data_IF_746559798257
#
_entry.id   IF_746559798257
#
_cell.length_a   1.000
_cell.length_b   1.000
_cell.length_c   1.000
_cell.angle_alpha   90.00
_cell.angle_beta   90.00
_cell.angle_gamma   90.00
#
_symmetry.space_group_name_H-M   'P 1'
#
loop_
_entity.id
_entity.type
_entity.pdbx_description
1 polymer ?
#
# COMPACT_ATOMS: atom_id res chain seq x y z
N UNK A 1 -21.17 16.40 5.98
CA UNK A 1 -20.01 17.11 6.46
C UNK A 1 -19.08 16.41 6.09
N UNK A 2 -17.90 16.61 4.95
CA UNK A 2 -16.91 15.89 4.70
C UNK A 2 -15.53 16.57 5.54
N UNK A 3 -14.95 15.95 6.46
CA UNK A 3 -13.56 16.51 7.26
C UNK A 3 -12.54 16.12 6.03
N UNK A 4 -12.07 17.01 5.04
CA UNK A 4 -10.93 17.31 4.11
C UNK A 4 -9.77 17.30 5.42
N UNK A 5 -9.16 16.27 5.78
CA UNK A 5 -7.80 16.24 6.23
C UNK A 5 -6.91 16.43 5.19
N UNK A 6 -5.85 17.40 5.11
CA UNK A 6 -5.05 17.95 3.67
C UNK A 6 -3.79 16.99 4.33
N UNK A 7 -3.94 15.50 4.36
CA UNK A 7 -2.40 15.11 4.71
C UNK A 7 -1.93 15.10 3.08
N UNK A 8 -0.71 16.15 3.40
CA UNK A 8 0.18 16.72 2.39
C UNK A 8 1.86 15.78 2.48
N UNK A 9 1.82 14.96 1.87
CA UNK A 9 3.29 15.00 1.84
C UNK A 9 4.41 14.11 2.93
N UNK A 10 4.26 12.71 2.76
CA UNK A 10 5.55 11.88 3.88
C UNK A 10 5.36 10.85 3.22
N UNK A 11 4.69 10.28 2.38
CA UNK A 11 5.22 8.39 2.22
C UNK A 11 6.47 8.41 1.19
N UNK A 12 6.90 8.89 0.81
CA UNK A 12 7.61 9.62 -1.11
C UNK A 12 9.14 8.54 -0.96
N UNK A 13 9.60 8.58 0.59
CA UNK A 13 10.57 8.31 0.39
C UNK A 13 11.52 7.01 0.60
N UNK A 14 10.34 5.86 0.69
CA UNK A 14 11.03 4.38 1.24
C UNK A 14 10.18 3.46 -0.45
N UNK A 15 9.54 3.67 -1.14
CA UNK A 15 9.54 2.77 -2.19
C UNK A 15 10.58 3.75 -3.63
N UNK A 16 11.55 4.49 -3.13
CA UNK A 16 12.85 4.21 -4.50
C UNK A 16 13.73 3.65 -4.12
N UNK A 17 14.27 3.25 -2.95
CA UNK A 17 15.15 2.14 -2.70
C UNK A 17 15.07 0.71 -3.54
N UNK A 18 13.54 0.05 -3.75
CA UNK A 18 13.40 -0.63 -4.39
C UNK A 18 13.28 -1.46 -5.58
N UNK A 19 13.13 0.15 -6.43
CA UNK A 19 12.99 -0.03 -8.06
C UNK A 19 13.87 0.29 -8.87
N UNK A 20 15.43 0.43 -8.04
CA UNK A 20 16.88 0.77 -9.35
C UNK A 20 17.62 0.00 -8.67
N UNK A 21 17.44 -1.64 -9.32
CA UNK A 21 18.07 -2.53 -8.89
C UNK A 21 18.60 -2.78 -10.21
N UNK A 22 19.63 -2.39 -10.59
CA UNK A 22 20.60 -2.33 -11.93
C UNK A 22 21.46 -3.77 -12.00
N UNK A 23 21.68 -4.83 -12.48
CA UNK A 23 22.34 -6.17 -11.86
C UNK A 23 23.92 -5.65 -12.65
N UNK A 24 24.61 -6.06 -11.68
CA UNK A 24 26.22 -6.03 -11.17
C UNK A 24 26.99 -4.90 -10.24
N UNK A 25 26.47 -5.86 -8.87
CA UNK A 25 27.71 -5.16 -7.86
C UNK A 25 27.42 -6.80 -7.31
N UNK A 26 28.64 -7.24 -7.18
CA UNK A 26 28.44 -8.50 -5.73
C UNK A 26 29.18 -7.03 -4.17
N UNK A 27 28.12 -7.33 -3.63
CA UNK A 27 28.04 -6.54 -2.41
C UNK A 27 28.00 -7.55 -1.39
N UNK A 28 28.36 -7.66 -0.29
CA UNK A 28 28.68 -8.13 1.19
C UNK A 28 26.87 -8.30 1.83
N UNK A 29 26.95 -9.60 1.78
CA UNK A 29 25.66 -10.02 3.19
C UNK A 29 25.71 -9.55 3.97
N UNK A 30 24.99 -7.94 4.20
CA UNK A 30 24.35 -7.98 5.54
C UNK A 30 22.97 -8.71 5.65
N UNK A 31 23.04 -10.23 6.67
CA UNK A 31 22.11 -10.73 7.15
C UNK A 31 20.97 -10.20 8.19
N UNK A 32 20.03 -8.92 7.16
CA UNK A 32 19.05 -8.89 8.22
C UNK A 32 18.51 -10.23 8.79
N UNK A 33 17.99 -9.77 9.83
CA UNK A 33 17.67 -10.75 10.91
C UNK A 33 16.58 -10.68 10.09
N UNK A 34 15.96 -12.43 9.77
CA UNK A 34 15.14 -12.78 9.27
C UNK A 34 13.94 -12.80 10.77
N UNK A 35 13.02 -11.92 11.23
CA UNK A 35 12.07 -12.02 11.91
C UNK A 35 11.24 -13.15 11.18
N UNK A 36 11.39 -14.04 12.23
CA UNK A 36 10.25 -15.43 11.92
C UNK A 36 8.49 -15.02 11.98
N UNK A 37 8.53 -13.92 11.61
CA UNK A 37 6.91 -13.27 11.45
C UNK A 37 6.26 -14.57 10.22
N UNK A 38 5.34 -15.30 10.49
CA UNK A 38 4.48 -15.71 9.49
C UNK A 38 3.78 -15.01 8.64
N UNK A 39 3.58 -15.57 7.46
CA UNK A 39 2.37 -14.36 6.50
C UNK A 39 0.79 -14.53 6.62
N UNK A 40 0.70 -15.42 7.94
CA UNK A 40 -0.66 -15.84 8.45
C UNK A 40 -0.78 -14.97 9.63
N UNK A 41 -0.08 -13.87 9.91
CA UNK A 41 -0.12 -12.73 11.06
C UNK A 41 -0.52 -11.23 10.15
N UNK A 42 -0.24 -11.62 8.98
CA UNK A 42 -0.84 -10.33 8.12
C UNK A 42 -2.60 -10.23 8.30
N UNK A 43 -2.61 -9.33 9.02
CA UNK A 43 -4.47 -9.49 8.91
C UNK A 43 -5.48 -9.24 7.29
N UNK A 44 -6.50 -9.83 7.36
CA UNK A 44 -6.98 -9.83 5.96
C UNK A 44 -7.55 -8.62 5.99
N UNK A 45 -7.53 -7.57 5.00
CA UNK A 45 -7.81 -6.29 4.55
C UNK A 45 -9.49 -6.15 5.02
N UNK A 46 -9.55 -5.70 5.82
CA UNK A 46 -11.29 -5.11 6.27
C UNK A 46 -12.30 -4.71 5.40
N UNK A 47 -11.76 -3.63 4.25
CA UNK A 47 -12.76 -3.22 3.42
C UNK A 47 -13.17 -1.79 3.49
N UNK A 48 -13.76 -0.68 2.99
CA UNK A 48 -13.83 0.25 2.78
C UNK A 48 -15.25 0.31 3.59
N UNK A 49 -16.11 -0.45 3.62
CA UNK A 49 -17.38 -0.07 4.63
C UNK A 49 -17.20 -1.03 5.69
N UNK A 50 -15.82 -1.25 6.21
CA UNK A 50 -15.50 -1.53 7.87
C UNK A 50 -15.11 0.09 8.61
N UNK A 51 -15.26 0.07 9.65
CA UNK A 51 -15.11 1.02 10.55
C UNK A 51 -13.81 1.15 10.99
N UNK A 52 -12.98 0.65 10.71
CA UNK A 52 -11.61 0.72 10.89
C UNK A 52 -11.20 1.49 9.29
N UNK A 53 -12.02 1.35 8.58
CA UNK A 53 -11.23 2.22 7.50
C UNK A 53 -11.45 3.89 7.50
N UNK A 54 -9.50 4.39 7.15
CA UNK A 54 -9.72 5.61 7.26
C UNK A 54 -9.80 6.47 5.72
N UNK A 55 -9.86 5.64 4.28
CA UNK A 55 -9.64 6.19 3.18
C UNK A 55 -8.52 5.49 2.44
N UNK A 56 -8.68 6.58 1.15
CA UNK A 56 -7.36 5.94 0.16
C UNK A 56 -6.74 7.05 -0.29
N UNK A 57 -5.30 7.27 -1.00
CA UNK A 57 -4.85 8.45 -1.67
C UNK A 57 -3.93 7.31 -2.80
N UNK A 58 -3.94 8.03 -4.17
CA UNK A 58 -2.81 8.20 -4.78
C UNK A 58 -1.49 8.91 -4.62
N UNK A 59 -0.96 7.58 -4.42
CA UNK A 59 0.72 7.96 -4.05
C UNK A 59 1.64 8.88 -4.83
N UNK A 60 2.21 9.51 -4.12
CA UNK A 60 3.53 10.55 -4.85
C UNK A 60 4.27 9.88 -6.19
N UNK A 61 4.61 8.10 -5.30
CA UNK A 61 5.19 7.13 -6.51
C UNK A 61 3.95 7.43 -7.62
N UNK A 62 4.39 7.42 -8.50
CA UNK A 62 3.34 7.09 -9.76
C UNK A 62 3.36 5.60 -10.06
N UNK A 63 1.85 5.65 -10.44
CA UNK A 63 1.04 3.82 -10.30
C UNK A 63 0.68 3.57 -9.12
N UNK A 64 0.46 3.87 -8.07
CA UNK A 64 0.25 3.31 -6.84
C UNK A 64 -0.65 3.82 -6.03
N UNK A 65 -1.71 3.05 -5.60
CA UNK A 65 -2.51 3.52 -4.40
C UNK A 65 -2.43 2.94 -3.17
N UNK A 66 -2.73 3.91 -2.41
CA UNK A 66 -3.08 3.18 -0.99
C UNK A 66 -4.24 3.25 -0.07
N UNK A 67 -4.58 2.38 0.67
CA UNK A 67 -5.58 2.21 1.47
C UNK A 67 -5.16 2.09 3.03
N UNK A 68 -6.01 3.22 3.78
CA UNK A 68 -5.43 3.00 5.44
C UNK A 68 -6.43 2.67 6.24
N UNK A 69 -6.32 1.63 7.14
CA UNK A 69 -7.11 1.42 7.95
C UNK A 69 -6.40 1.52 9.43
N UNK A 70 -7.12 2.36 10.55
CA UNK A 70 -7.15 1.82 11.93
C UNK A 70 -7.88 0.70 12.79
N UNK A 71 -7.13 -0.17 13.20
CA UNK A 71 -7.70 -1.93 13.13
C UNK A 71 -8.51 -1.95 14.52
N UNK A 72 -7.13 -1.02 15.69
CA UNK A 72 -8.02 -0.87 16.93
C UNK A 72 -8.94 -0.16 17.89
N UNK A 73 -9.05 0.93 16.32
CA UNK A 73 -10.11 2.27 16.17
C UNK A 73 -9.25 3.01 17.43
N UNK A 74 -7.59 3.54 17.57
CA UNK A 74 -7.33 4.29 18.51
C UNK A 74 -7.20 5.80 18.04
N UNK A 75 -7.36 5.24 16.41
CA UNK A 75 -7.45 6.83 15.83
C UNK A 75 -5.89 7.37 15.20
N UNK A 76 -5.14 6.09 15.57
CA UNK A 76 -3.54 5.75 14.54
C UNK A 76 -3.85 4.75 13.28
N UNK A 77 -3.42 5.09 12.45
CA UNK A 77 -3.53 3.73 11.24
C UNK A 77 -2.05 2.88 11.68
N UNK A 78 -2.39 1.47 11.27
CA UNK A 78 -2.00 0.58 12.11
C UNK A 78 -1.44 -0.31 10.73
N UNK A 79 -2.38 -0.09 9.74
CA UNK A 79 -2.31 -0.58 7.92
C UNK A 79 -3.02 -0.30 7.40
N UNK A 80 -1.52 -0.42 6.24
CA UNK A 80 -1.99 0.22 4.48
C UNK A 80 -1.48 -0.70 4.05
N UNK A 81 -2.67 -0.75 2.98
CA UNK A 81 -2.48 -1.71 1.73
C UNK A 81 -2.36 -0.66 0.38
N UNK A 82 -1.06 -1.41 -0.08
CA UNK A 82 -0.92 -1.10 -1.49
C UNK A 82 -1.18 -1.42 -2.71
N UNK A 83 -1.80 -0.90 -3.73
CA UNK A 83 -2.58 -1.15 -5.29
C UNK A 83 -1.76 -0.76 -6.19
N UNK A 84 -0.96 -1.66 -7.40
CA UNK A 84 -0.84 -1.11 -8.54
C UNK A 84 -1.81 -0.77 -9.54
N UNK A 85 -1.27 0.46 -10.17
CA UNK A 85 -2.73 0.92 -11.07
C UNK A 85 -2.78 0.25 -12.21
N UNK A 86 -3.03 -0.47 -12.49
CA UNK A 86 -3.24 -0.94 -14.10
C UNK A 86 -3.63 -0.26 -15.55
N UNK A 87 -5.04 1.05 -14.98
CA UNK A 87 -5.16 2.07 -15.96
C UNK A 87 -5.76 2.66 -15.39
N UNK A 88 -5.67 4.27 -16.02
CA UNK A 88 -6.79 5.64 -15.26
C UNK A 88 -7.67 5.95 -16.67
N UNK A 89 -8.52 6.72 -15.76
CA UNK A 89 -9.52 7.10 -16.98
C UNK A 89 -10.27 8.72 -16.58
N UNK A 90 -10.68 9.55 -17.59
CA UNK A 90 -11.56 10.51 -17.04
C UNK A 90 -12.33 10.34 -16.29
N UNK A 91 -12.74 10.36 -15.41
CA UNK A 91 -14.27 11.26 -14.55
C UNK A 91 -15.12 11.46 -16.05
N UNK A 92 -14.75 12.22 -16.68
CA UNK A 92 -15.92 12.73 -17.98
C UNK A 92 -16.18 11.69 -18.65
N UNK A 93 -15.01 10.70 -19.23
CA UNK A 93 -15.59 9.72 -19.82
C UNK A 93 -15.50 8.39 -19.38
N UNK A 94 -16.24 8.09 -18.09
CA UNK A 94 -17.10 7.34 -17.43
C UNK A 94 -17.66 7.62 -16.02
N UNK A 95 -18.87 7.22 -16.00
CA UNK A 95 -19.55 7.17 -14.86
C UNK A 95 -18.94 6.13 -13.68
N UNK A 96 -19.31 6.67 -12.47
CA UNK A 96 -19.13 5.67 -11.84
C UNK A 96 -19.29 4.28 -11.21
N UNK A 97 -20.61 4.05 -12.03
CA UNK A 97 -21.15 2.73 -12.03
C UNK A 97 -20.52 1.74 -13.23
N UNK A 98 -20.72 2.83 -14.36
CA UNK A 98 -19.80 2.22 -15.46
C UNK A 98 -18.58 1.63 -15.33
N UNK A 99 -17.87 2.38 -14.20
CA UNK A 99 -16.45 1.65 -13.89
C UNK A 99 -16.71 0.82 -12.62
N UNK A 100 -17.44 0.55 -12.36
CA UNK A 100 -17.65 -0.21 -11.30
C UNK A 100 -17.56 -1.81 -11.70
N UNK A 101 -18.85 -1.57 -13.16
CA UNK A 101 -19.13 -2.90 -13.90
C UNK A 101 -18.25 -3.23 -14.11
N UNK A 102 -17.33 -2.26 -15.65
CA UNK A 102 -15.84 -2.56 -15.74
C UNK A 102 -15.29 -3.44 -14.97
N UNK A 103 -14.61 -2.42 -13.90
CA UNK A 103 -13.85 -3.41 -12.72
C UNK A 103 -14.53 -4.49 -12.07
N UNK A 104 -15.77 -4.94 -12.13
CA UNK A 104 -16.28 -6.47 -11.66
C UNK A 104 -15.75 -7.38 -12.33
N UNK A 105 -16.09 -6.94 -14.10
CA UNK A 105 -16.05 -8.08 -14.93
C UNK A 105 -14.87 -7.90 -15.57
N UNK A 106 -13.13 -7.06 -15.24
CA UNK A 106 -11.98 -7.45 -15.39
C UNK A 106 -11.82 -8.07 -14.10
N UNK A 107 -12.55 -8.46 -12.75
CA UNK A 107 -11.86 -8.61 -11.12
C UNK A 107 -10.49 -7.31 -11.23
N UNK A 108 -11.06 -6.31 -11.22
CA UNK A 108 -10.12 -5.31 -10.84
C UNK A 108 -11.01 -4.23 -9.34
N UNK A 109 -10.13 -3.71 -8.90
CA UNK A 109 -10.85 -2.16 -7.64
C UNK A 109 -10.50 -1.33 -8.34
N UNK A 110 -11.93 -0.54 -8.08
CA UNK A 110 -11.63 1.11 -8.65
C UNK A 110 -12.02 2.08 -7.49
N UNK A 111 -10.65 3.03 -7.65
CA UNK A 111 -10.88 4.25 -7.01
C UNK A 111 -11.10 5.76 -7.89
N UNK A 112 -11.95 6.43 -6.97
CA UNK A 112 -12.01 7.32 -7.54
C UNK A 112 -11.73 8.61 -6.80
N UNK A 113 -10.92 9.86 -7.88
CA UNK A 113 -10.71 11.07 -7.40
C UNK A 113 -10.61 11.68 -8.30
N UNK A 114 -11.89 12.79 -8.50
CA UNK A 114 -12.43 13.73 -9.26
C UNK A 114 -10.91 14.58 -9.97
N UNK A 115 -10.86 14.35 -11.44
CA UNK A 115 -11.65 13.56 -12.34
C UNK A 115 -10.78 12.61 -12.93
N UNK A 116 -10.16 11.85 -12.13
CA UNK A 116 -9.44 10.52 -12.44
C UNK A 116 -10.20 9.10 -11.74
N UNK A 117 -10.66 8.35 -12.63
CA UNK A 117 -10.76 6.74 -11.77
C UNK A 117 -9.12 6.09 -11.96
N UNK A 118 -8.94 5.71 -10.89
CA UNK A 118 -8.12 4.31 -11.34
C UNK A 118 -8.53 3.48 -10.69
N UNK A 119 -7.82 2.11 -11.49
CA UNK A 119 -8.19 0.81 -11.86
C UNK A 119 -6.66 0.40 -11.66
N UNK A 120 -7.14 -0.62 -10.27
CA UNK A 120 -5.99 -1.54 -9.94
C UNK A 120 -6.61 -2.60 -9.72
N UNK A 121 -5.42 -3.30 -9.33
CA UNK A 121 -5.44 -5.15 -9.13
C UNK A 121 -6.35 -5.03 -8.08
N UNK A 122 -7.07 -6.56 -7.81
CA UNK A 122 -7.70 -6.21 -6.74
C UNK A 122 -7.15 -7.07 -5.55
N UNK A 123 -6.22 -7.89 -5.91
CA UNK A 123 -5.14 -8.26 -4.58
C UNK A 123 -3.94 -7.03 -4.61
N UNK A 124 -3.83 -6.80 -3.42
CA UNK A 124 -2.42 -5.77 -2.86
C UNK A 124 -1.33 -6.09 -3.37
N UNK A 125 -0.08 -5.17 -3.78
CA UNK A 125 1.26 -5.46 -4.23
C UNK A 125 1.80 -5.48 -2.88
N UNK A 126 1.58 -4.61 -2.22
CA UNK A 126 2.32 -4.28 -0.04
C UNK A 126 0.91 -4.34 0.74
N UNK A 127 1.13 -5.45 1.95
CA UNK A 127 0.76 -4.88 3.05
C UNK A 127 1.93 -4.33 4.32
N UNK A 128 1.51 -3.46 4.97
CA UNK A 128 2.14 -2.47 5.65
C UNK A 128 1.41 -2.49 7.04
N UNK A 129 2.02 -3.33 7.73
CA UNK A 129 1.95 -3.26 9.60
C UNK A 129 2.43 -2.15 9.82
N UNK A 130 2.08 -1.16 11.43
CA UNK A 130 2.48 -0.29 12.27
C UNK A 130 2.70 0.75 11.30
N UNK A 131 1.72 1.11 10.53
CA UNK A 131 2.07 2.18 9.71
C UNK A 131 2.65 3.41 10.78
N UNK A 132 3.25 4.08 11.30
CA UNK A 132 3.47 5.06 11.39
C UNK A 132 3.30 6.63 10.77
N UNK A 133 2.50 7.75 10.17
CA UNK A 133 2.45 8.50 9.25
C UNK A 133 3.82 8.85 9.26
N UNK A 134 4.93 9.32 10.60
CA UNK A 134 6.09 10.49 10.87
C UNK A 134 7.44 9.33 10.35
N UNK A 135 7.10 7.87 10.56
CA UNK A 135 7.77 6.63 10.31
C UNK A 135 8.13 5.74 9.17
N UNK A 136 6.94 5.69 8.66
CA UNK A 136 6.76 5.07 8.13
C UNK A 136 6.14 3.70 8.00
N UNK A 137 6.00 2.69 7.37
CA UNK A 137 5.19 1.05 7.41
C UNK A 137 7.27 0.41 8.21
N UNK A 138 6.86 -0.22 9.06
CA UNK A 138 7.73 -1.04 9.86
C UNK A 138 8.48 -2.00 9.48
N UNK A 139 7.20 -3.17 8.83
CA UNK A 139 7.39 -4.24 8.27
C UNK A 139 6.36 -3.79 6.69
N UNK A 140 6.53 -4.28 5.81
CA UNK A 140 6.23 -4.08 4.68
C UNK A 140 5.91 -6.04 4.08
N UNK A 141 5.18 -6.58 4.18
CA UNK A 141 4.96 -7.61 2.93
C UNK A 141 4.37 -7.39 1.79
N UNK A 142 5.51 -8.05 0.46
CA UNK A 142 5.32 -7.67 -0.79
C UNK A 142 5.08 -9.50 -1.53
N UNK A 143 3.82 -9.17 -1.87
CA UNK A 143 2.88 -10.22 -2.84
C UNK A 143 3.23 -9.68 -4.34
N UNK A 144 4.52 -10.55 -4.51
CA UNK A 144 5.07 -9.90 -5.65
C UNK A 144 3.94 -10.66 -7.22
N UNK A 145 3.17 -12.12 -6.62
CA UNK A 145 2.39 -12.55 -7.81
C UNK A 145 0.96 -11.76 -8.08
N UNK A 146 0.80 -10.71 -6.61
CA UNK A 146 -0.42 -10.01 -6.67
C UNK A 146 -1.64 -10.82 -6.86
N UNK A 147 -1.52 -12.10 -5.98
CA UNK A 147 -2.77 -13.58 -6.09
C UNK A 147 -3.28 -13.46 -4.42
N UNK A 148 -2.92 -12.57 -3.99
CA UNK A 148 -3.11 -12.64 -2.77
C UNK A 148 -2.49 -13.21 -0.97
N UNK A 149 -3.09 -12.91 -0.20
CA UNK A 149 -2.94 -13.42 0.82
C UNK A 149 -2.43 -15.08 1.03
N UNK A 150 -1.43 -15.79 0.78
CA UNK A 150 -1.27 -17.43 0.46
C UNK A 150 -0.35 -17.80 0.60
N UNK A 151 0.26 -17.20 2.01
CA UNK A 151 1.91 -17.33 2.29
C UNK A 151 3.05 -17.41 1.60
N UNK A 152 3.07 -16.81 0.50
CA UNK A 152 4.27 -16.68 -0.28
C UNK A 152 5.05 -15.33 -0.69
N UNK A 153 4.04 -14.45 0.36
CA UNK A 153 4.47 -13.20 0.56
C UNK A 153 5.71 -12.73 1.22
N UNK A 154 6.63 -11.95 0.78
CA UNK A 154 8.06 -12.28 1.24
C UNK A 154 8.19 -10.68 2.34
N UNK A 155 9.02 -10.90 3.72
CA UNK A 155 9.12 -9.79 4.45
C UNK A 155 9.93 -9.14 4.33
N UNK A 156 9.77 -7.91 4.57
CA UNK A 156 10.71 -6.81 4.66
C UNK A 156 10.86 -5.80 5.81
N UNK A 157 11.91 -5.71 6.33
CA UNK A 157 11.79 -4.82 8.00
C UNK A 157 12.58 -3.52 7.29
N UNK A 158 12.52 -2.64 7.54
CA UNK A 158 12.88 -1.69 7.58
C UNK A 158 13.39 -1.62 9.02
N UNK A 159 14.77 -1.55 9.05
CA UNK A 159 15.94 -1.19 10.02
C UNK A 159 15.44 0.20 9.84
N UNK A 160 15.65 1.05 11.29
CA UNK A 160 15.53 2.53 11.17
C UNK A 160 16.96 2.66 11.22
N UNK A 161 17.70 3.43 10.88
CA UNK A 161 19.17 3.55 11.12
C UNK A 161 19.29 4.10 12.57
N UNK A 162 19.91 3.41 13.30
CA UNK A 162 20.36 4.21 14.72
C UNK A 162 20.54 5.11 13.99
N UNK A 163 20.75 6.91 14.69
CA UNK A 163 21.18 7.92 14.45
C UNK A 163 21.73 7.84 15.73
N UNK A 164 23.01 7.36 15.41
CA UNK A 164 24.28 7.58 16.19
C UNK A 164 24.52 9.06 16.89
N UNK A 165 23.56 9.13 18.21
CA UNK A 165 24.24 10.44 18.56
C UNK A 165 25.79 10.49 19.50
N UNK A 166 25.92 10.97 18.95
CA UNK A 166 27.86 11.28 19.32
C UNK A 166 27.57 12.60 20.08
#
# INVERSE_FOLDING_TARGET
MKLHFPIAGLAVFILMSILVSRPGFASDQNKGTKGNKSAAEIPKEPGWKHPSYRGWESLSVPGLVATFYDLDLDRQLDYMVIRKVIRKASAEETTIEKAIEVAQFDGLSVFFSHPVVYFTNRNPLFYCLEVDYRRNCQDMWVDIAEDGLNGNEELYTLSTPSLGVR
#
